data_IF_595363481794
#
_entry.id   IF_595363481794
#
_cell.length_a   1.000
_cell.length_b   1.000
_cell.length_c   1.000
_cell.angle_alpha   90.00
_cell.angle_beta   90.00
_cell.angle_gamma   90.00
#
_symmetry.space_group_name_H-M   'P 1'
#
loop_
_entity.id
_entity.type
_entity.pdbx_description
1 polymer ?
#
# COMPACT_ATOMS: atom_id res chain seq x y z
N UNK A 1 -30.36 16.03 1.21
CA UNK A 1 -30.33 17.11 0.36
C UNK A 1 -28.73 16.57 -0.36
N UNK A 2 -28.35 16.13 -1.47
CA UNK A 2 -27.06 16.43 -1.97
C UNK A 2 -26.64 17.45 -2.39
N UNK A 3 -25.29 18.09 -2.39
CA UNK A 3 -24.56 19.13 -3.60
C UNK A 3 -24.31 18.14 -4.62
N UNK A 4 -24.87 18.68 -5.72
CA UNK A 4 -24.27 18.35 -7.24
C UNK A 4 -23.18 19.13 -7.92
N UNK A 5 -22.31 19.05 -7.80
CA UNK A 5 -21.51 19.69 -8.31
C UNK A 5 -20.78 19.14 -9.97
N UNK A 6 -20.79 19.66 -11.41
CA UNK A 6 -20.08 19.92 -12.41
C UNK A 6 -19.07 19.56 -12.62
N UNK A 7 -17.83 19.11 -13.15
CA UNK A 7 -16.19 19.41 -13.33
C UNK A 7 -15.83 20.83 -14.14
N UNK A 8 -16.71 20.59 -15.08
CA UNK A 8 -16.45 21.85 -16.52
C UNK A 8 -17.26 23.04 -15.84
N UNK A 9 -18.45 23.13 -15.18
CA UNK A 9 -18.98 24.46 -14.57
C UNK A 9 -17.99 24.94 -13.12
N UNK A 10 -17.61 23.97 -12.42
CA UNK A 10 -16.22 24.46 -11.78
C UNK A 10 -14.92 24.51 -11.38
N UNK A 11 -14.53 24.62 -12.75
CA UNK A 11 -13.05 24.42 -13.35
C UNK A 11 -11.95 25.28 -12.91
N UNK A 12 -11.92 26.10 -12.61
CA UNK A 12 -11.61 27.57 -11.81
C UNK A 12 -10.97 26.75 -10.22
N UNK A 13 -12.39 26.19 -9.75
CA UNK A 13 -12.23 26.14 -8.30
C UNK A 13 -11.60 24.70 -7.83
N UNK A 14 -12.11 23.73 -9.31
CA UNK A 14 -11.85 22.24 -8.88
C UNK A 14 -10.74 21.79 -8.31
N UNK A 15 -9.52 22.25 -8.51
CA UNK A 15 -8.52 21.94 -7.69
C UNK A 15 -8.70 22.36 -6.23
N UNK A 16 -9.11 22.67 -5.74
CA UNK A 16 -9.59 22.91 -4.20
C UNK A 16 -10.68 21.99 -4.09
N UNK A 17 -11.86 21.94 -4.24
CA UNK A 17 -13.11 20.68 -4.21
C UNK A 17 -12.44 19.58 -4.18
N UNK A 18 -10.98 19.04 -5.37
CA UNK A 18 -10.72 18.10 -4.95
C UNK A 18 -10.22 17.84 -4.29
N UNK A 19 -8.80 18.47 -3.43
CA UNK A 19 -8.55 18.35 -2.70
C UNK A 19 -8.78 18.69 -1.04
N UNK A 20 -10.09 19.13 -0.92
CA UNK A 20 -10.82 18.86 0.38
C UNK A 20 -11.50 17.79 0.23
N UNK A 21 -11.64 17.07 -0.58
CA UNK A 21 -12.94 15.64 -0.56
C UNK A 21 -11.63 14.47 -0.61
N UNK A 22 -10.73 14.27 -1.24
CA UNK A 22 -9.54 13.94 -1.19
C UNK A 22 -8.48 14.22 0.01
N UNK A 23 -8.93 13.28 0.98
CA UNK A 23 -7.92 14.20 2.26
C UNK A 23 -8.66 13.17 3.20
N UNK A 24 -7.38 12.82 4.31
CA UNK A 24 -6.30 13.30 4.02
C UNK A 24 -5.08 12.66 3.10
N UNK A 25 -4.41 13.65 2.74
CA UNK A 25 -3.55 13.13 1.33
C UNK A 25 -2.28 12.73 2.16
N UNK A 26 -1.23 11.79 1.88
CA UNK A 26 -0.51 11.10 2.68
C UNK A 26 0.80 12.25 1.87
N UNK A 27 1.92 12.57 2.76
CA UNK A 27 3.24 13.47 2.06
C UNK A 27 3.87 12.71 1.10
N UNK A 28 4.40 12.90 0.09
CA UNK A 28 5.98 12.37 -0.24
C UNK A 28 6.60 13.59 -0.46
N UNK A 29 7.80 13.47 0.59
CA UNK A 29 9.06 14.37 0.91
C UNK A 29 9.58 14.31 0.20
N UNK A 30 9.54 14.72 -1.00
CA UNK A 30 10.81 13.98 -1.92
C UNK A 30 11.96 14.88 -2.56
N UNK A 31 13.01 14.04 -2.09
CA UNK A 31 14.40 14.46 -2.12
C UNK A 31 14.80 14.24 -3.42
N UNK A 32 15.88 14.68 -4.49
CA UNK A 32 16.00 14.57 -5.68
C UNK A 32 17.55 15.35 -6.02
N UNK A 33 18.16 14.99 -6.77
CA UNK A 33 19.62 15.29 -7.00
C UNK A 33 19.78 14.51 -8.71
N UNK A 34 20.51 16.13 -9.42
CA UNK A 34 20.65 15.75 -10.56
C UNK A 34 22.16 16.69 -11.06
N UNK A 35 22.84 16.15 -11.50
CA UNK A 35 23.90 16.96 -11.87
C UNK A 35 24.92 17.98 -10.55
N UNK A 36 25.05 17.10 -9.78
CA UNK A 36 25.67 18.02 -8.46
C UNK A 36 24.83 19.20 -7.66
N UNK A 37 23.36 18.81 -7.76
CA UNK A 37 22.43 19.99 -7.53
C UNK A 37 21.29 18.90 -7.14
N UNK A 38 20.88 19.20 -5.62
CA UNK A 38 19.66 18.22 -5.11
C UNK A 38 18.75 19.33 -5.09
N UNK A 39 17.73 18.83 -4.61
CA UNK A 39 16.04 19.70 -4.31
C UNK A 39 15.30 18.87 -3.11
N UNK A 40 14.47 19.47 -2.42
CA UNK A 40 13.71 18.90 -1.51
C UNK A 40 12.19 19.48 -1.82
N UNK A 41 11.30 18.83 -1.84
CA UNK A 41 9.83 19.43 -1.96
C UNK A 41 8.51 18.51 -1.71
N UNK A 42 7.53 18.73 -1.07
CA UNK A 42 6.65 18.16 -0.61
C UNK A 42 5.51 17.71 -1.61
N UNK A 43 5.19 16.81 -2.22
CA UNK A 43 4.23 16.34 -2.78
C UNK A 43 3.11 15.73 -2.02
N UNK A 44 1.72 16.12 -2.36
CA UNK A 44 0.61 15.86 -1.85
C UNK A 44 -0.28 14.77 -2.19
N UNK A 45 0.51 14.59 -4.32
CA UNK A 45 -0.30 13.43 -4.57
C UNK A 45 1.12 11.87 -4.39
N UNK A 46 0.84 11.72 -3.75
CA UNK A 46 1.98 10.60 -3.15
C UNK A 46 0.96 9.37 -2.74
N UNK A 47 1.26 8.24 -3.15
CA UNK A 47 0.78 6.89 -2.46
C UNK A 47 2.09 5.94 -2.66
N UNK A 48 1.02 4.93 -2.22
CA UNK A 48 1.76 3.31 -2.23
C UNK A 48 1.17 2.62 -3.43
N UNK A 49 1.78 2.31 -4.22
CA UNK A 49 1.18 1.31 -5.70
C UNK A 49 1.26 0.20 -5.54
N UNK A 50 2.12 -0.67 -5.23
CA UNK A 50 2.42 -2.18 -5.16
C UNK A 50 3.14 -2.81 -3.82
N UNK A 51 3.20 -4.03 -3.15
CA UNK A 51 3.66 -4.24 -2.09
C UNK A 51 4.83 -4.89 -2.43
N UNK A 52 4.69 -5.89 -3.33
CA UNK A 52 5.87 -6.52 -3.85
C UNK A 52 6.37 -6.41 -5.41
N UNK A 53 7.14 -6.37 -6.15
CA UNK A 53 8.17 -4.94 -5.08
C UNK A 53 7.51 -4.06 -5.08
N UNK A 54 7.89 -3.25 -3.96
CA UNK A 54 7.36 -2.42 -3.23
C UNK A 54 7.52 -0.78 -4.14
N UNK A 55 6.62 -0.32 -4.37
CA UNK A 55 6.34 0.70 -5.45
C UNK A 55 5.96 2.11 -4.79
N UNK A 56 6.09 3.43 -4.45
CA UNK A 56 5.81 4.38 -4.57
C UNK A 56 5.21 5.30 -5.94
N UNK A 57 4.15 6.25 -5.53
CA UNK A 57 4.43 7.03 -6.78
C UNK A 57 4.34 8.15 -6.17
N UNK A 58 4.17 9.52 -6.79
CA UNK A 58 4.31 10.76 -6.63
C UNK A 58 4.32 11.67 -7.89
N UNK A 59 3.18 12.73 -8.03
CA UNK A 59 3.07 13.52 -9.21
C UNK A 59 3.21 14.81 -8.67
N UNK A 60 3.58 15.76 -10.02
CA UNK A 60 4.32 17.52 -9.83
C UNK A 60 3.51 17.49 -11.12
N UNK A 61 2.28 18.95 -10.47
CA UNK A 61 1.57 19.60 -11.72
C UNK A 61 2.90 20.71 -12.56
N UNK A 62 3.46 20.90 -14.21
CA UNK A 62 3.95 22.02 -14.71
C UNK A 62 3.77 23.06 -13.82
N UNK A 63 4.43 23.80 -14.12
CA UNK A 63 4.48 25.57 -13.92
C UNK A 63 4.70 25.91 -14.76
N UNK A 64 4.14 26.88 -15.45
CA UNK A 64 4.37 27.66 -16.06
C UNK A 64 5.50 26.72 -17.83
N UNK A 65 4.27 25.69 -18.20
CA UNK A 65 4.99 24.74 -18.69
C UNK A 65 5.82 23.42 -18.21
N UNK A 66 6.80 24.00 -17.42
CA UNK A 66 8.17 23.35 -17.30
C UNK A 66 7.73 22.25 -15.63
N UNK A 67 8.18 21.23 -15.67
CA UNK A 67 8.08 20.44 -14.66
C UNK A 67 8.73 20.98 -13.45
N UNK A 68 8.48 21.04 -12.28
CA UNK A 68 9.39 21.32 -11.22
C UNK A 68 10.40 20.11 -10.97
N UNK A 69 11.44 20.85 -10.34
CA UNK A 69 12.94 20.37 -9.94
C UNK A 69 13.03 19.13 -9.54
N UNK A 70 12.21 18.48 -8.57
CA UNK A 70 12.30 17.33 -8.36
C UNK A 70 11.68 16.14 -9.45
N UNK A 71 10.68 16.69 -10.34
CA UNK A 71 10.10 15.36 -11.10
C UNK A 71 11.04 15.15 -12.11
N UNK A 72 11.73 16.87 -12.38
CA UNK A 72 12.78 16.72 -13.63
C UNK A 72 13.85 15.73 -13.32
N UNK A 73 14.57 16.08 -12.05
CA UNK A 73 15.85 15.47 -11.73
C UNK A 73 15.52 13.94 -11.27
N UNK A 74 14.18 13.45 -11.16
CA UNK A 74 13.58 11.86 -10.77
C UNK A 74 13.83 11.53 -12.22
N UNK A 75 13.17 12.25 -12.96
CA UNK A 75 13.09 11.90 -14.35
C UNK A 75 14.94 11.67 -15.15
N UNK A 76 15.61 12.79 -14.63
CA UNK A 76 16.88 12.78 -15.36
C UNK A 76 17.96 11.48 -14.58
N UNK A 77 18.19 11.58 -13.14
CA UNK A 77 18.93 10.62 -12.40
C UNK A 77 18.26 9.19 -12.84
N UNK A 78 16.94 9.43 -12.65
CA UNK A 78 16.17 7.64 -12.28
C UNK A 78 16.19 7.28 -10.93
N UNK A 79 16.15 8.42 -10.16
CA UNK A 79 16.28 7.63 -8.52
C UNK A 79 15.83 9.38 -7.64
N UNK A 80 14.98 8.75 -6.53
CA UNK A 80 14.85 9.43 -5.51
C UNK A 80 14.77 9.40 -4.02
N UNK A 81 14.73 10.06 -3.09
CA UNK A 81 13.91 9.42 -1.63
C UNK A 81 12.31 10.25 -1.59
N UNK A 82 11.82 9.22 -0.79
CA UNK A 82 10.62 9.99 -0.15
C UNK A 82 10.78 9.60 1.39
N UNK A 83 10.94 10.68 1.95
CA UNK A 83 11.15 10.77 2.90
C UNK A 83 10.17 10.83 4.20
N UNK A 84 9.57 10.36 5.02
CA UNK A 84 8.36 10.46 5.84
C UNK A 84 8.62 11.87 6.62
N UNK A 85 7.32 12.45 6.62
CA UNK A 85 6.81 13.70 7.31
C UNK A 85 6.37 13.07 8.54
N UNK A 86 7.01 13.87 9.50
CA UNK A 86 6.41 13.19 10.90
C UNK A 86 6.19 14.54 11.51
N UNK A 87 5.46 14.95 12.75
CA UNK A 87 4.46 16.01 13.45
C UNK A 87 5.55 17.41 13.45
N UNK A 88 7.09 16.71 14.34
CA UNK A 88 8.12 17.24 14.72
C UNK A 88 8.69 18.41 13.25
N UNK A 89 8.65 17.98 12.22
CA UNK A 89 8.95 18.34 10.78
C UNK A 89 8.09 18.64 9.83
N UNK A 90 7.26 19.08 10.26
CA UNK A 90 5.60 19.50 9.30
C UNK A 90 6.44 21.44 8.91
N UNK A 91 6.77 21.79 9.69
CA UNK A 91 6.76 23.47 9.51
C UNK A 91 7.97 23.30 8.61
N UNK A 92 9.15 22.43 8.58
CA UNK A 92 10.28 22.80 7.77
C UNK A 92 9.60 22.09 6.42
N UNK A 93 8.79 20.95 6.03
CA UNK A 93 8.73 20.80 5.71
C UNK A 93 7.59 21.52 4.57
N UNK A 94 6.96 21.67 5.38
CA UNK A 94 5.97 22.93 4.45
C UNK A 94 6.81 24.42 3.87
N UNK A 95 8.04 24.73 4.48
CA UNK A 95 8.99 25.47 4.07
C UNK A 95 9.62 25.32 2.71
N UNK A 96 9.89 23.79 2.99
CA UNK A 96 10.43 23.45 1.32
C UNK A 96 9.29 23.27 0.53
N UNK A 97 8.31 23.76 0.59
CA UNK A 97 7.36 24.25 -0.56
C UNK A 97 7.41 25.17 -2.08
N UNK A 98 7.94 26.24 -1.04
CA UNK A 98 8.62 27.65 -1.52
C UNK A 98 9.15 27.62 -2.84
N UNK A 99 8.71 28.63 -3.74
CA UNK A 99 8.88 28.31 -5.08
C UNK A 99 10.23 29.24 -5.32
N UNK A 100 10.88 27.93 -5.33
CA UNK A 100 12.74 28.50 -5.14
C UNK A 100 13.50 28.04 -6.46
N UNK A 101 14.33 29.34 -7.32
CA UNK A 101 15.40 28.80 -8.29
C UNK A 101 16.73 28.93 -7.83
N UNK A 102 17.15 27.30 -8.46
CA UNK A 102 18.71 27.36 -8.38
C UNK A 102 19.18 27.15 -7.09
N UNK A 103 18.41 27.36 -6.09
CA UNK A 103 19.00 27.02 -4.40
C UNK A 103 18.54 25.55 -4.13
N UNK A 104 19.53 24.96 -3.15
CA UNK A 104 18.44 23.65 -2.85
C UNK A 104 17.33 24.52 -1.59
N UNK A 105 15.78 23.51 -1.51
CA UNK A 105 15.47 23.95 0.11
C UNK A 105 15.86 23.35 1.05
N UNK A 106 17.17 22.03 0.84
CA UNK A 106 17.79 21.95 2.08
C UNK A 106 18.35 23.15 2.75
N UNK A 107 19.36 23.90 2.19
CA UNK A 107 19.79 24.94 2.24
C UNK A 107 19.21 26.17 2.96
N UNK A 108 17.77 26.13 2.56
CA UNK A 108 17.01 27.42 2.79
C UNK A 108 16.58 26.93 4.07
N UNK A 109 16.00 25.99 4.64
CA UNK A 109 15.64 25.18 5.69
C UNK A 109 15.81 24.79 6.81
N UNK A 110 17.70 24.54 6.37
CA UNK A 110 18.53 24.24 7.43
C UNK A 110 18.28 23.11 7.78
N UNK A 111 18.16 22.27 6.88
CA UNK A 111 18.19 20.59 7.14
C UNK A 111 19.79 19.74 6.54
N UNK A 112 19.77 18.78 7.52
CA UNK A 112 21.15 17.80 7.40
C UNK A 112 20.70 17.08 6.33
N UNK A 113 21.69 16.79 5.37
CA UNK A 113 21.48 15.93 4.24
C UNK A 113 22.05 14.28 5.35
N UNK A 114 21.52 13.25 4.59
CA UNK A 114 22.40 11.87 4.80
C UNK A 114 21.85 11.00 3.82
N UNK A 115 23.47 10.43 3.39
CA UNK A 115 24.06 9.89 2.61
C UNK A 115 22.78 8.74 2.56
N UNK A 116 22.50 8.59 1.26
CA UNK A 116 21.66 6.82 0.63
C UNK A 116 22.53 6.00 0.80
N UNK A 117 21.75 4.92 0.76
CA UNK A 117 22.70 3.72 0.72
C UNK A 117 22.89 2.84 -0.97
N UNK A 118 21.70 3.07 -1.53
CA UNK A 118 21.42 2.54 -3.03
C UNK A 118 21.13 3.63 -4.19
N UNK A 119 20.63 4.77 -3.28
CA UNK A 119 20.25 5.87 -4.58
C UNK A 119 21.58 7.41 -4.27
N UNK A 120 21.48 8.18 -5.83
CA UNK A 120 22.49 9.21 -5.04
C UNK A 120 21.96 10.22 -4.58
N UNK A 121 20.35 11.07 -4.49
CA UNK A 121 19.57 11.94 -3.57
C UNK A 121 19.43 11.06 -1.89
N UNK A 122 20.30 12.45 -1.46
CA UNK A 122 20.20 12.31 -0.28
C UNK A 122 18.81 12.60 0.67
N UNK A 123 18.87 11.97 1.43
CA UNK A 123 18.02 11.45 2.68
C UNK A 123 17.96 12.81 3.81
N UNK A 124 16.51 13.34 3.87
CA UNK A 124 16.39 14.43 5.54
C UNK A 124 17.03 13.11 6.20
N UNK A 125 18.45 13.72 7.16
CA UNK A 125 18.87 13.46 8.05
C UNK A 125 17.82 13.03 9.32
N UNK A 126 17.13 14.15 10.17
CA UNK A 126 16.04 13.93 10.65
C UNK A 126 14.66 13.11 10.62
N UNK A 127 14.30 12.96 9.37
CA UNK A 127 13.29 11.98 8.71
C UNK A 127 12.81 10.31 9.42
N UNK A 128 12.36 10.59 10.28
CA UNK A 128 12.12 8.90 11.09
C UNK A 128 11.99 8.36 9.76
N UNK A 129 11.59 8.21 8.61
CA UNK A 129 11.81 6.60 7.78
C UNK A 129 12.14 7.53 6.20
N UNK A 130 12.72 6.87 5.57
CA UNK A 130 13.07 7.18 4.46
C UNK A 130 12.70 5.76 2.97
N UNK A 131 12.12 6.02 1.85
CA UNK A 131 12.11 5.40 0.81
C UNK A 131 13.25 5.43 -0.41
N UNK A 132 14.10 4.78 -0.24
CA UNK A 132 15.50 5.00 -1.67
C UNK A 132 14.71 4.13 -2.76
N UNK A 133 14.57 5.42 -3.94
CA UNK A 133 13.90 4.79 -5.35
C UNK A 133 14.38 4.96 -6.57
N UNK A 134 14.46 4.02 -7.14
CA UNK A 134 14.81 3.91 -8.53
C UNK A 134 13.40 4.36 -9.38
N UNK A 135 13.37 5.00 -10.04
CA UNK A 135 12.24 5.06 -11.67
C UNK A 135 11.91 4.38 -12.59
N UNK A 136 10.95 3.83 -11.96
CA UNK A 136 10.61 2.33 -12.99
C UNK A 136 9.82 2.92 -14.14
N UNK A 137 9.02 4.15 -13.99
CA UNK A 137 8.24 4.43 -15.40
C UNK A 137 7.77 6.14 -14.52
N UNK A 138 7.17 6.36 -15.74
CA UNK A 138 6.45 8.09 -15.88
C UNK A 138 5.43 8.14 -16.85
N UNK A 139 4.24 8.82 -16.25
CA UNK A 139 3.00 9.07 -17.00
C UNK A 139 2.34 10.18 -16.75
N UNK A 140 2.32 10.86 -18.12
CA UNK A 140 1.69 12.52 -18.18
C UNK A 140 0.68 12.05 -18.09
N UNK A 141 -0.28 12.84 -17.34
CA UNK A 141 -1.75 12.81 -16.60
C UNK A 141 -2.62 14.86 -17.13
N UNK A 142 -2.70 14.81 -18.17
CA UNK A 142 -2.94 16.46 -18.58
C UNK A 142 -1.38 17.49 -18.28
N UNK A 143 -1.83 18.16 -17.22
CA UNK A 143 -0.91 19.00 -17.00
C UNK A 143 0.46 18.28 -15.48
N UNK A 144 -0.15 17.19 -15.47
CA UNK A 144 1.28 16.80 -13.99
C UNK A 144 2.28 15.41 -14.65
N UNK A 145 3.05 15.02 -13.79
CA UNK A 145 3.58 14.21 -14.52
C UNK A 145 3.61 13.06 -13.20
N UNK A 146 3.09 11.82 -13.34
CA UNK A 146 3.04 10.43 -12.31
C UNK A 146 4.79 10.36 -12.73
N UNK A 147 4.93 9.70 -11.56
CA UNK A 147 6.63 9.33 -11.20
C UNK A 147 6.11 8.16 -10.67
N UNK A 148 6.61 6.61 -10.94
CA UNK A 148 6.56 5.72 -10.43
C UNK A 148 8.57 5.56 -9.83
N UNK A 149 8.41 5.02 -8.47
CA UNK A 149 9.62 4.09 -8.04
C UNK A 149 9.34 2.78 -7.17
N UNK A 150 10.43 2.03 -7.96
CA UNK A 150 10.74 0.98 -7.06
C UNK A 150 11.50 1.34 -5.51
N UNK A 151 10.60 0.72 -4.76
CA UNK A 151 11.87 1.07 -3.40
C UNK A 151 12.86 -0.35 -3.26
N UNK A 152 13.67 0.38 -3.28
CA UNK A 152 15.42 0.16 -3.25
C UNK A 152 16.12 -0.82 -2.11
N UNK A 153 16.07 0.50 -0.96
CA UNK A 153 15.71 0.42 0.23
C UNK A 153 15.05 1.26 0.85
N UNK A 154 15.10 1.02 2.37
CA UNK A 154 14.37 1.43 3.33
C UNK A 154 14.85 1.53 4.75
N UNK A 155 15.17 2.52 5.06
CA UNK A 155 15.57 2.82 6.86
C UNK A 155 14.14 3.53 7.55
N UNK A 156 13.89 2.98 8.68
CA UNK A 156 13.57 3.53 9.78
C UNK A 156 14.21 3.95 11.30
N UNK A 157 14.00 5.19 11.79
CA UNK A 157 14.34 5.01 13.37
C UNK A 157 14.12 4.10 14.19
N UNK A 158 14.70 3.57 15.08
CA UNK A 158 14.11 3.09 16.30
C UNK A 158 12.89 3.45 16.85
N UNK A 159 12.71 4.49 16.82
CA UNK A 159 12.01 5.21 17.36
C UNK A 159 10.39 4.85 16.88
N UNK A 160 10.50 4.64 15.52
CA UNK A 160 9.16 3.92 15.04
C UNK A 160 8.83 2.44 15.13
N UNK A 161 9.67 1.76 15.67
CA UNK A 161 9.77 0.17 15.99
C UNK A 161 9.52 -0.56 17.51
N UNK A 162 8.71 -1.49 17.17
CA UNK A 162 8.62 -2.64 18.59
C UNK A 162 9.09 -3.69 17.41
N UNK A 163 10.27 -4.07 18.62
CA UNK A 163 10.75 -5.57 18.47
C UNK A 163 11.34 -5.41 17.34
N UNK A 164 11.76 -4.44 16.60
CA UNK A 164 12.85 -4.62 15.29
C UNK A 164 12.05 -4.27 14.19
N UNK A 165 10.03 -4.57 14.31
CA UNK A 165 9.40 -3.91 13.20
C UNK A 165 8.80 -2.48 13.62
N UNK A 166 8.43 -2.21 12.28
CA UNK A 166 7.86 -1.05 12.04
C UNK A 166 6.79 -1.17 12.99
N UNK A 167 6.41 -0.57 13.90
CA UNK A 167 4.94 -0.12 15.00
C UNK A 167 3.69 0.97 14.40
N UNK A 168 3.36 0.69 13.46
CA UNK A 168 2.31 1.83 13.21
C UNK A 168 1.22 2.46 14.45
N UNK A 169 1.56 2.72 15.64
CA UNK A 169 1.41 2.99 16.44
C UNK A 169 2.80 3.89 17.05
N UNK A 170 3.14 3.65 16.63
CA UNK A 170 4.69 4.96 16.66
C UNK A 170 5.14 5.93 15.46
N UNK A 171 4.12 5.42 14.46
CA UNK A 171 3.96 6.64 13.38
C UNK A 171 3.03 7.62 13.33
N UNK A 172 4.16 8.80 13.53
CA UNK A 172 3.74 10.16 13.89
C UNK A 172 3.49 10.83 12.92
N UNK A 173 3.36 10.20 11.32
CA UNK A 173 3.12 10.74 10.52
C UNK A 173 2.26 11.93 9.89
N UNK A 174 1.86 12.81 9.06
CA UNK A 174 1.61 14.09 8.87
C UNK A 174 0.50 13.81 7.35
N UNK A 175 -0.68 13.78 7.67
CA UNK A 175 -1.62 14.09 6.07
C UNK A 175 -1.92 15.72 5.97
N UNK A 176 -1.61 15.42 4.69
CA UNK A 176 -2.33 16.87 4.07
C UNK A 176 -3.84 16.99 3.71
N UNK A 177 -4.47 18.37 4.30
CA UNK A 177 -5.78 18.33 4.45
C UNK A 177 -6.04 19.40 2.71
N UNK A 178 -7.35 19.97 2.73
CA UNK A 178 -7.59 21.13 2.01
C UNK A 178 -7.07 22.53 2.59
N UNK A 179 -6.73 23.33 1.37
CA UNK A 179 -5.61 24.72 2.08
C UNK A 179 -4.61 24.20 3.04
N UNK A 180 -4.29 25.40 3.88
CA UNK A 180 -2.84 25.59 4.60
C UNK A 180 -3.15 24.52 5.81
N UNK A 181 -3.88 23.37 5.55
CA UNK A 181 -4.36 22.39 6.59
C UNK A 181 -3.35 21.16 6.73
N UNK A 182 -3.22 20.54 7.73
CA UNK A 182 -2.26 19.39 8.26
C UNK A 182 -2.77 18.59 9.31
N UNK A 183 -2.71 17.02 9.19
CA UNK A 183 -3.28 16.55 10.62
C UNK A 183 -2.52 15.67 10.90
N UNK A 184 -2.63 15.30 11.94
CA UNK A 184 -1.59 14.18 12.67
C UNK A 184 -3.03 12.99 12.63
N UNK A 185 -2.24 11.71 13.35
CA UNK A 185 -2.60 10.39 12.86
C UNK A 185 -3.74 10.62 14.35
N UNK A 186 -4.71 9.89 13.88
CA UNK A 186 -5.43 9.48 15.53
C UNK A 186 -6.12 8.13 15.01
N UNK A 187 -5.77 6.75 15.68
CA UNK A 187 -6.26 5.75 15.44
C UNK A 187 -7.97 5.74 15.84
N UNK A 188 -8.69 5.49 15.18
CA UNK A 188 -10.11 5.05 15.14
C UNK A 188 -10.43 2.95 15.53
N UNK A 189 -10.14 2.55 16.29
CA UNK A 189 -10.70 1.74 16.63
C UNK A 189 -11.67 1.12 15.96
N UNK A 190 -11.70 0.57 14.95
CA UNK A 190 -12.36 -0.07 13.97
C UNK A 190 -12.31 -1.37 14.17
N UNK A 191 -12.90 -2.84 15.00
CA UNK A 191 -13.31 -4.28 14.14
C UNK A 191 -13.50 -4.54 12.43
N UNK A 192 -12.81 -4.34 11.91
CA UNK A 192 -13.06 -5.03 10.44
C UNK A 192 -14.01 -5.89 10.68
N UNK A 193 -14.96 -5.21 9.93
CA UNK A 193 -16.21 -6.36 9.69
C UNK A 193 -15.46 -7.42 8.57
N UNK A 194 -14.95 -8.51 9.39
CA UNK A 194 -14.94 -9.86 8.41
C UNK A 194 -16.34 -10.10 8.86
N UNK A 195 -17.04 -10.52 7.26
CA UNK A 195 -18.37 -11.29 6.33
C UNK A 195 -19.16 -11.55 7.89
N UNK A 196 -20.28 -10.83 8.05
CA UNK A 196 -21.12 -11.66 8.93
C UNK A 196 -20.92 -12.84 9.38
N UNK A 197 -22.02 -13.06 10.70
CA UNK A 197 -21.43 -14.38 11.26
C UNK A 197 -21.78 -15.91 10.14
N UNK A 198 -20.82 -16.31 10.07
CA UNK A 198 -21.35 -17.75 8.92
C UNK A 198 -22.39 -18.70 10.28
N UNK A 199 -23.26 -18.88 9.09
CA UNK A 199 -24.44 -19.33 9.79
C UNK A 199 -25.28 -21.10 9.14
N UNK A 200 -24.27 -21.34 8.16
CA UNK A 200 -24.07 -22.93 7.68
C UNK A 200 -23.67 -23.97 8.85
N UNK A 201 -23.03 -24.95 8.22
CA UNK A 201 -22.18 -26.18 8.55
C UNK A 201 -20.96 -25.85 7.77
N UNK A 202 -19.54 -25.87 8.60
CA UNK A 202 -18.25 -25.60 7.44
C UNK A 202 -18.55 -26.33 6.44
N UNK A 203 -18.21 -26.44 5.27
CA UNK A 203 -17.11 -27.10 4.10
C UNK A 203 -16.35 -28.21 4.92
N UNK A 204 -15.91 -29.36 4.14
CA UNK A 204 -14.97 -30.07 4.80
C UNK A 204 -13.76 -29.54 4.44
N UNK A 205 -12.71 -29.40 5.29
CA UNK A 205 -11.56 -28.94 5.38
C UNK A 205 -11.21 -27.68 5.88
N UNK A 206 -12.78 -27.06 6.43
CA UNK A 206 -13.07 -25.78 7.22
C UNK A 206 -13.45 -26.00 8.33
N UNK A 207 -13.72 -25.14 9.13
CA UNK A 207 -14.41 -24.73 10.47
C UNK A 207 -14.91 -23.64 10.69
N UNK A 208 -15.67 -23.21 11.51
CA UNK A 208 -16.38 -22.15 12.00
C UNK A 208 -15.56 -21.71 13.33
N UNK A 209 -15.09 -20.75 13.60
CA UNK A 209 -14.27 -19.80 14.86
C UNK A 209 -15.76 -19.69 15.60
N UNK A 210 -15.56 -19.98 16.91
CA UNK A 210 -16.86 -19.85 17.76
C UNK A 210 -16.97 -18.52 18.24
N UNK A 211 -15.63 -17.83 17.87
CA UNK A 211 -15.48 -16.51 18.62
C UNK A 211 -15.98 -15.16 17.63
N UNK A 212 -15.26 -15.84 16.91
CA UNK A 212 -15.45 -14.73 15.16
C UNK A 212 -16.33 -15.15 14.47
N UNK A 213 -17.08 -16.39 14.64
CA UNK A 213 -18.26 -16.80 13.89
C UNK A 213 -17.95 -16.97 12.15
N UNK A 214 -16.54 -16.98 12.46
CA UNK A 214 -16.14 -16.53 10.82
C UNK A 214 -15.47 -18.12 10.17
N UNK A 215 -15.51 -18.46 8.94
CA UNK A 215 -14.70 -20.03 8.19
C UNK A 215 -13.75 -19.71 8.23
N UNK A 216 -12.66 -20.68 8.77
CA UNK A 216 -11.71 -20.69 9.01
C UNK A 216 -10.97 -21.91 8.39
N UNK A 217 -9.33 -22.20 7.92
CA UNK A 217 -9.08 -23.58 7.41
C UNK A 217 -8.79 -24.05 9.02
N UNK A 218 -9.13 -25.65 9.01
CA UNK A 218 -8.97 -26.63 9.51
C UNK A 218 -7.72 -27.75 9.52
N UNK A 219 -6.12 -26.73 9.71
CA UNK A 219 -5.02 -27.74 9.12
C UNK A 219 -5.44 -29.05 8.59
N UNK A 220 -5.61 -29.70 9.86
CA UNK A 220 -5.71 -31.10 9.82
C UNK A 220 -6.41 -31.81 8.60
N UNK A 221 -7.58 -31.36 8.55
CA UNK A 221 -9.06 -31.79 7.38
C UNK A 221 -8.29 -31.07 6.28
N UNK A 222 -8.03 -29.62 6.47
CA UNK A 222 -7.45 -29.61 4.79
C UNK A 222 -6.49 -29.87 4.10
N UNK A 223 -5.21 -30.65 5.19
CA UNK A 223 -4.58 -31.62 4.03
C UNK A 223 -4.64 -32.30 4.12
N UNK A 224 -5.96 -33.18 4.78
CA UNK A 224 -6.33 -34.25 4.48
C UNK A 224 -7.31 -34.59 3.62
N UNK A 225 -8.18 -33.35 2.85
CA UNK A 225 -8.86 -33.22 1.98
C UNK A 225 -7.92 -33.15 0.72
N UNK A 226 -6.86 -32.62 1.14
CA UNK A 226 -5.59 -31.86 -0.34
C UNK A 226 -5.26 -34.01 -0.74
N UNK A 227 -4.83 -34.35 0.27
CA UNK A 227 -3.89 -35.82 0.14
C UNK A 227 -5.28 -36.87 -0.75
N UNK A 228 -6.56 -36.68 -0.36
CA UNK A 228 -7.49 -37.50 -0.88
C UNK A 228 -8.18 -36.73 -2.36
N UNK A 229 -7.99 -35.42 -2.72
CA UNK A 229 -8.20 -34.81 -3.69
C UNK A 229 -6.99 -35.32 -4.47
N UNK A 230 -5.41 -35.64 -4.28
CA UNK A 230 -4.49 -35.87 -4.92
C UNK A 230 -4.44 -37.26 -5.51
N UNK A 231 -4.79 -38.13 -4.81
CA UNK A 231 -5.65 -39.63 -5.30
C UNK A 231 -6.37 -40.06 -6.12
N UNK A 232 -7.41 -38.52 -6.09
CA UNK A 232 -8.46 -38.84 -6.69
C UNK A 232 -7.97 -38.54 -8.30
N UNK A 233 -6.94 -37.33 -8.46
CA UNK A 233 -6.33 -36.79 -9.43
C UNK A 233 -5.49 -37.56 -10.30
N UNK A 234 -4.51 -38.53 -9.76
CA UNK A 234 -4.09 -39.70 -9.59
C UNK A 234 -4.72 -40.62 -10.93
N UNK A 235 -5.92 -40.67 -10.23
CA UNK A 235 -7.05 -41.73 -10.99
C UNK A 235 -7.54 -42.76 -10.23
N UNK A 236 -7.28 -42.86 -9.08
CA UNK A 236 -8.38 -43.71 -7.62
C UNK A 236 -9.87 -43.01 -8.11
N UNK A 237 -10.88 -43.96 -8.10
CA UNK A 237 -12.43 -43.46 -7.68
C UNK A 237 -12.46 -42.91 -6.86
N UNK A 238 -13.49 -41.91 -7.21
CA UNK A 238 -14.16 -41.54 -5.44
C UNK A 238 -14.77 -42.01 -4.51
N UNK A 239 -15.41 -43.55 -4.74
CA UNK A 239 -15.70 -44.25 -3.82
C UNK A 239 -14.47 -45.27 -3.02
N UNK A 240 -13.53 -45.32 -4.04
CA UNK A 240 -11.70 -46.06 -3.40
C UNK A 240 -11.56 -45.03 -2.47
N UNK A 241 -11.25 -44.15 -2.88
CA UNK A 241 -10.73 -42.68 -1.51
C UNK A 241 -11.92 -42.74 -0.39
N UNK A 242 -13.01 -42.68 -0.89
CA UNK A 242 -13.80 -42.33 0.60
C UNK A 242 -13.75 -43.84 1.49
N UNK A 243 -13.36 -45.01 0.64
CA UNK A 243 -13.62 -46.17 1.89
C UNK A 243 -12.29 -46.33 2.72
N UNK A 244 -11.09 -45.26 2.29
CA UNK A 244 -10.17 -45.04 3.12
C UNK A 244 -9.61 -44.30 3.74
N UNK A 245 -10.84 -43.11 3.88
CA UNK A 245 -10.56 -41.88 4.40
C UNK A 245 -11.75 -41.83 5.40
N UNK A 246 -11.89 -40.41 5.99
CA UNK A 246 -12.54 -39.89 6.76
C UNK A 246 -13.92 -39.11 6.38
N UNK A 247 -13.81 -39.39 4.80
CA UNK A 247 -14.26 -38.35 4.28
C UNK A 247 -15.77 -39.17 2.73
N UNK A 248 -16.96 -39.27 3.47
CA UNK A 248 -18.13 -39.71 2.24
C UNK A 248 -18.16 -39.36 0.77
N UNK A 249 -18.23 -40.23 -0.15
CA UNK A 249 -18.03 -40.36 -1.49
C UNK A 249 -19.02 -38.40 -1.90
N UNK A 250 -20.00 -38.25 -1.08
CA UNK A 250 -20.73 -36.87 -1.36
C UNK A 250 -19.81 -35.47 -0.83
N UNK A 251 -19.14 -36.01 0.18
CA UNK A 251 -17.77 -34.55 0.52
C UNK A 251 -16.64 -34.51 -0.15
N UNK A 252 -16.08 -35.59 -0.93
CA UNK A 252 -15.19 -35.87 -1.58
C UNK A 252 -15.47 -35.22 -3.28
N UNK A 253 -16.96 -35.39 -3.30
CA UNK A 253 -17.29 -35.03 -4.48
C UNK A 253 -17.57 -33.31 -4.59
N UNK A 254 -18.11 -33.03 -3.67
CA UNK A 254 -18.49 -31.55 -3.48
C UNK A 254 -16.46 -30.57 -3.48
N UNK A 255 -15.80 -31.65 -2.44
CA UNK A 255 -14.36 -30.94 -2.61
C UNK A 255 -13.79 -30.75 -4.51
N UNK A 256 -14.32 -31.90 -4.79
CA UNK A 256 -13.67 -32.26 -6.51
C UNK A 256 -13.92 -30.97 -7.58
N UNK A 257 -15.36 -30.67 -6.83
CA UNK A 257 -16.05 -29.52 -7.83
C UNK A 257 -15.11 -28.18 -7.59
N UNK A 258 -14.84 -28.15 -5.99
CA UNK A 258 -14.01 -27.14 -5.96
C UNK A 258 -12.40 -27.23 -5.54
N UNK A 259 -12.04 -28.47 -6.39
CA UNK A 259 -10.36 -28.28 -6.54
C UNK A 259 -9.32 -27.06 -6.60
N UNK A 260 -9.56 -26.26 -7.39
CA UNK A 260 -8.45 -24.79 -7.01
C UNK A 260 -8.02 -24.65 -5.86
N UNK A 261 -9.35 -24.52 -4.89
CA UNK A 261 -9.34 -24.22 -3.23
C UNK A 261 -8.77 -24.73 -2.79
N UNK A 262 -8.10 -26.32 -2.57
CA UNK A 262 -7.67 -27.28 -2.53
C UNK A 262 -5.97 -27.41 -2.53
N UNK A 263 -6.01 -28.06 -4.52
CA UNK A 263 -4.90 -28.22 -4.58
C UNK A 263 -4.42 -26.99 -5.05
N UNK A 264 -4.37 -25.89 -5.38
CA UNK A 264 -3.69 -25.03 -5.55
C UNK A 264 -3.29 -23.88 -4.46
N UNK A 265 -3.70 -24.05 -3.02
CA UNK A 265 -3.54 -23.30 -2.15
C UNK A 265 -3.22 -23.87 -0.70
N UNK A 266 -2.11 -23.68 -0.37
CA UNK A 266 -1.55 -23.92 1.68
C UNK A 266 -2.56 -23.32 2.41
N UNK A 267 -2.59 -24.21 3.35
CA UNK A 267 -3.66 -23.83 4.25
C UNK A 267 -3.74 -22.62 5.22
N UNK A 268 -2.34 -21.69 5.28
CA UNK A 268 -2.11 -20.50 5.82
C UNK A 268 -2.32 -19.23 4.48
N UNK A 269 -2.62 -19.70 3.02
CA UNK A 269 -2.49 -18.89 2.17
C UNK A 269 -3.95 -17.60 2.41
N UNK A 270 -3.04 -16.68 2.57
CA UNK A 270 -4.21 -15.15 2.75
C UNK A 270 -5.28 -15.25 1.43
N UNK A 271 -5.16 -15.91 0.52
CA UNK A 271 -5.76 -15.97 -0.59
C UNK A 271 -6.88 -17.27 -0.45
N UNK A 272 -7.07 -17.96 0.31
CA UNK A 272 -8.26 -19.01 0.53
C UNK A 272 -9.50 -17.91 0.82
N UNK A 273 -9.28 -16.71 2.21
CA UNK A 273 -10.16 -16.15 2.11
C UNK A 273 -11.44 -15.81 0.27
N UNK A 274 -10.35 -15.16 -0.65
CA UNK A 274 -10.82 -14.70 -1.80
C UNK A 274 -11.36 -15.94 -2.63
N UNK A 275 -10.61 -17.52 -2.68
CA UNK A 275 -11.11 -18.21 -3.20
C UNK A 275 -12.43 -18.65 -2.81
N UNK A 276 -12.53 -18.81 -1.21
CA UNK A 276 -13.88 -19.40 -0.87
C UNK A 276 -14.94 -18.23 -1.39
N UNK A 277 -14.59 -16.69 -1.28
CA UNK A 277 -15.61 -15.94 -1.99
C UNK A 277 -15.94 -16.03 -2.98
N UNK A 278 -15.01 -16.14 -4.27
CA UNK A 278 -15.24 -16.88 -5.30
C UNK A 278 -16.19 -18.25 -5.79
N UNK A 279 -15.93 -19.24 -5.07
CA UNK A 279 -16.82 -20.15 -5.02
C UNK A 279 -17.85 -20.11 -4.05
N UNK A 280 -18.83 -19.29 -3.98
CA UNK A 280 -19.89 -19.04 -3.23
C UNK A 280 -20.06 -19.52 -2.12
N UNK A 281 -18.77 -19.73 -1.27
CA UNK A 281 -19.05 -19.34 -0.14
C UNK A 281 -19.33 -18.41 0.68
N UNK A 282 -19.90 -17.38 0.26
CA UNK A 282 -20.54 -15.82 0.39
C UNK A 282 -22.13 -16.45 1.03
N UNK A 283 -22.55 -15.98 2.27
CA UNK A 283 -23.82 -16.26 2.72
C UNK A 283 -24.24 -17.45 3.23
#
# INVERSE_FOLDING_TARGET
MALELDPEEYKDSMSRILMSIVTPRPIGWISTEWNGRDNLAPFSYFNAVSSYPPVVMFSGRRRNGRRKDSVRFAMESGEFVANLVTEDLVEEMDATSAPLDGVSEFDVVGLDREPSETVTPPRVADAAAKLECTVIDTLEVYDNVLVFGEVQHISADERLTTDGKVDMNRVDSVGRLGGPHYTGLRFLDVEQSKFGPWKESAPTGFRVDETSLTLKVDDDEFEAVQNALSRIDDGESITSVAADTQFSESELAECTDRRPIYLDLEADDMRIEAALAEAGYLY
#
